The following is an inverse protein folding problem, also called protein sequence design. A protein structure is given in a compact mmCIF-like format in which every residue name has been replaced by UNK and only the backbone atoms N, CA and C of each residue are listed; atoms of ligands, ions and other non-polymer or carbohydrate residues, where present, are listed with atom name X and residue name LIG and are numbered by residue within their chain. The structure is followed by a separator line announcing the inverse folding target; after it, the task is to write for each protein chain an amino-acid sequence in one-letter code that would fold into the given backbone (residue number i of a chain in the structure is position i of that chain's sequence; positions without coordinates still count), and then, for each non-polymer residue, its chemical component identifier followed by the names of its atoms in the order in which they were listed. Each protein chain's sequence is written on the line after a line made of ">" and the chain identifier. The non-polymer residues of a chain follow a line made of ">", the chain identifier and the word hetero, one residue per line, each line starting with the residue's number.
data_IF_793661317972
#
_entry.id   IF_793661317972
#
_cell.length_a   1.000
_cell.length_b   1.000
_cell.length_c   1.000
_cell.angle_alpha   90.00
_cell.angle_beta   90.00
_cell.angle_gamma   90.00
#
_symmetry.space_group_name_H-M   'P 1'
#
loop_
_entity.id
_entity.type
_entity.pdbx_description
1 polymer ?
#
# COMPACT_ATOMS: atom_id res chain seq x y z
N UNK A 1 13.17 12.05 24.34
CA UNK A 1 12.54 12.91 23.50
C UNK A 1 12.82 11.84 21.99
N UNK A 2 11.27 10.99 22.03
CA UNK A 2 10.97 9.85 21.07
C UNK A 2 10.78 10.66 19.84
N UNK A 3 11.81 10.38 18.67
CA UNK A 3 11.10 10.77 17.26
C UNK A 3 10.65 9.66 17.07
N UNK A 4 9.36 9.73 17.07
CA UNK A 4 8.34 8.99 15.96
C UNK A 4 8.45 9.26 14.62
N UNK A 5 8.91 8.40 13.93
CA UNK A 5 9.68 8.70 12.74
C UNK A 5 8.46 8.65 11.93
N UNK A 6 7.68 8.56 11.70
CA UNK A 6 6.57 9.19 11.12
C UNK A 6 4.90 8.86 11.32
N UNK A 7 3.78 9.49 11.07
CA UNK A 7 2.66 9.58 11.65
C UNK A 7 1.68 7.84 10.80
N UNK A 8 1.07 7.36 11.72
CA UNK A 8 0.36 6.49 11.38
C UNK A 8 -0.89 6.78 11.08
N UNK A 9 -1.41 6.69 9.43
CA UNK A 9 -3.38 6.83 9.20
C UNK A 9 -3.49 5.10 8.68
N UNK A 10 -4.52 5.18 9.02
CA UNK A 10 -5.32 3.90 8.65
C UNK A 10 -6.98 4.67 8.20
N UNK A 11 -6.48 4.50 6.95
CA UNK A 11 -8.18 3.96 6.30
C UNK A 11 -9.03 3.10 5.71
N UNK A 12 -10.44 3.11 6.47
CA UNK A 12 -11.10 2.22 6.50
C UNK A 12 -12.01 2.11 5.51
N UNK A 13 -12.46 1.13 4.30
CA UNK A 13 -13.43 1.28 4.02
C UNK A 13 -14.48 0.44 3.66
N UNK A 14 -15.97 0.68 3.64
CA UNK A 14 -16.40 -0.62 4.54
C UNK A 14 -17.97 -0.60 3.58
N UNK A 15 -18.47 -1.67 3.23
CA UNK A 15 -19.93 -1.98 2.74
C UNK A 15 -20.65 -1.72 4.00
N UNK A 16 -21.68 -0.31 3.47
CA UNK A 16 -22.67 -0.42 5.18
C UNK A 16 -23.85 -1.84 5.05
N UNK A 17 -24.28 -2.04 3.83
CA UNK A 17 -25.01 -2.93 3.63
C UNK A 17 -25.22 -3.67 4.23
N UNK A 18 -23.98 -4.42 4.24
CA UNK A 18 -23.26 -5.53 4.95
C UNK A 18 -22.88 -5.41 6.33
N UNK A 19 -23.12 -4.54 7.23
CA UNK A 19 -22.54 -4.44 8.22
C UNK A 19 -23.39 -5.16 9.30
N UNK A 20 -22.33 -6.43 9.61
CA UNK A 20 -22.68 -7.80 10.40
C UNK A 20 -22.03 -7.60 11.97
N UNK A 21 -22.22 -8.04 13.01
CA UNK A 21 -21.89 -7.93 14.14
C UNK A 21 -19.94 -7.81 14.06
N UNK A 22 -19.78 -9.38 13.49
CA UNK A 22 -17.87 -9.44 13.26
C UNK A 22 -17.30 -8.00 12.27
N UNK A 23 -17.91 -7.58 11.77
CA UNK A 23 -17.56 -5.77 10.78
C UNK A 23 -17.63 -5.14 12.02
N UNK A 24 -18.28 -4.60 12.66
CA UNK A 24 -18.78 -3.85 13.71
C UNK A 24 -17.49 -3.62 14.88
N UNK A 25 -17.41 -5.06 15.46
CA UNK A 25 -16.18 -5.46 16.55
C UNK A 25 -14.94 -4.95 15.69
N UNK A 26 -14.87 -5.34 14.66
CA UNK A 26 -13.83 -4.99 14.36
C UNK A 26 -13.34 -3.17 13.89
N UNK A 27 -14.21 -2.46 13.55
CA UNK A 27 -14.11 -1.04 13.53
C UNK A 27 -14.18 -0.58 15.32
N UNK A 28 -15.09 -1.23 16.33
CA UNK A 28 -14.59 -0.78 17.91
C UNK A 28 -13.41 -1.45 18.10
N UNK A 29 -12.47 -1.96 17.19
CA UNK A 29 -11.32 -2.63 17.82
C UNK A 29 -10.21 -1.80 17.26
N UNK A 30 -10.50 -1.25 16.19
CA UNK A 30 -9.64 0.27 15.37
C UNK A 30 -9.70 1.19 16.41
N UNK A 31 -11.27 1.82 16.51
CA UNK A 31 -11.49 2.98 17.58
C UNK A 31 -10.49 2.66 18.95
N UNK A 32 -10.44 1.36 19.25
CA UNK A 32 -9.41 1.37 20.46
C UNK A 32 -8.22 1.58 20.79
N UNK A 33 -7.51 1.10 19.21
CA UNK A 33 -6.02 1.39 18.97
C UNK A 33 -5.86 2.65 18.70
N UNK A 34 -6.76 3.43 17.79
CA UNK A 34 -6.77 4.87 18.16
C UNK A 34 -6.34 5.59 19.39
N UNK A 35 -7.25 4.99 20.01
CA UNK A 35 -7.45 5.86 21.62
C UNK A 35 -6.65 5.38 22.10
N UNK A 36 -5.60 3.93 22.02
CA UNK A 36 -4.74 3.77 22.86
C UNK A 36 -3.68 4.25 22.30
N UNK A 37 -3.21 5.20 21.40
CA UNK A 37 -2.39 5.64 20.33
C UNK A 37 -1.66 4.86 19.69
N UNK A 38 -2.12 3.88 19.11
CA UNK A 38 -1.41 2.61 18.18
C UNK A 38 -1.40 2.95 16.89
N UNK A 39 -2.60 4.09 16.64
CA UNK A 39 -2.66 4.45 15.29
C UNK A 39 -2.94 6.03 15.37
N UNK A 40 -2.18 6.92 14.86
CA UNK A 40 -2.50 8.66 14.76
C UNK A 40 -3.34 9.16 14.12
N UNK A 41 -3.87 8.64 13.41
CA UNK A 41 -5.31 8.98 12.80
C UNK A 41 -5.99 7.86 11.87
N UNK A 42 -7.31 7.71 12.57
CA UNK A 42 -8.28 6.62 11.91
C UNK A 42 -9.49 7.04 10.97
N UNK A 43 -9.64 7.12 9.33
CA UNK A 43 -10.72 7.34 8.40
C UNK A 43 -11.25 6.25 8.28
N UNK A 44 -12.73 6.74 8.28
CA UNK A 44 -13.48 5.48 7.69
C UNK A 44 -14.38 5.88 6.48
N UNK A 45 -14.42 5.44 5.52
CA UNK A 45 -15.30 5.64 4.51
C UNK A 45 -16.27 4.25 4.02
N UNK A 46 -17.40 4.93 3.38
CA UNK A 46 -18.43 4.12 2.83
C UNK A 46 -18.13 3.74 1.59
N UNK A 47 -18.22 1.93 0.88
CA UNK A 47 -18.27 2.46 -0.58
C UNK A 47 -19.37 1.42 -0.71
N UNK A 48 -20.37 0.96 -2.13
CA UNK A 48 -21.11 0.18 -2.33
C UNK A 48 -20.72 -1.30 -3.23
N UNK A 49 -21.64 -2.06 -2.78
CA UNK A 49 -20.93 -3.33 -2.94
C UNK A 49 -20.34 -3.39 -4.65
N UNK A 50 -20.84 -2.69 -5.69
CA UNK A 50 -20.25 -2.53 -6.85
C UNK A 50 -20.48 -1.40 -7.50
N UNK A 51 -19.23 -1.22 -8.39
CA UNK A 51 -19.01 0.40 -8.99
C UNK A 51 -19.35 0.10 -10.33
N UNK A 52 -19.65 0.59 -11.21
CA UNK A 52 -19.69 0.49 -12.60
C UNK A 52 -18.21 1.48 -13.16
N UNK A 53 -17.37 0.92 -13.70
CA UNK A 53 -16.25 1.88 -14.33
C UNK A 53 -15.88 2.86 -15.17
N UNK A 54 -16.69 2.45 -15.84
CA UNK A 54 -17.40 3.60 -17.26
C UNK A 54 -18.04 4.46 -16.38
N UNK A 55 -19.44 4.57 -15.19
CA UNK A 55 -19.28 6.00 -14.70
C UNK A 55 -18.91 6.08 -13.67
N UNK A 56 -17.71 6.92 -13.51
CA UNK A 56 -17.15 7.17 -12.31
C UNK A 56 -18.01 8.02 -11.17
N UNK A 57 -19.04 8.68 -11.46
CA UNK A 57 -19.68 9.85 -10.53
C UNK A 57 -20.67 8.68 -10.15
N UNK A 58 -20.87 8.32 -8.68
CA UNK A 58 -20.64 9.43 -7.41
C UNK A 58 -19.51 8.53 -6.87
N UNK A 59 -18.94 7.70 -7.62
CA UNK A 59 -18.24 6.79 -6.78
C UNK A 59 -16.55 7.01 -6.74
N UNK A 60 -16.12 8.17 -7.49
CA UNK A 60 -14.59 8.66 -8.02
C UNK A 60 -13.74 8.16 -6.94
N UNK A 61 -13.92 8.58 -5.64
CA UNK A 61 -12.80 8.18 -4.51
C UNK A 61 -12.81 7.08 -4.23
N UNK A 62 -14.44 6.14 -4.22
CA UNK A 62 -13.60 4.68 -4.44
C UNK A 62 -12.97 3.77 -5.19
N UNK A 63 -12.98 4.38 -6.13
CA UNK A 63 -12.30 3.57 -7.72
C UNK A 63 -11.05 4.37 -7.51
N UNK A 64 -10.77 5.68 -7.27
CA UNK A 64 -8.82 6.14 -6.73
C UNK A 64 -8.56 5.39 -5.66
N UNK A 65 -9.09 5.21 -4.75
CA UNK A 65 -8.60 4.35 -3.67
C UNK A 65 -8.38 2.79 -4.21
N UNK A 66 -9.72 2.02 -5.04
CA UNK A 66 -8.94 1.05 -5.29
C UNK A 66 -7.87 1.04 -6.07
N UNK A 67 -7.65 2.22 -7.09
CA UNK A 67 -6.56 2.10 -8.22
C UNK A 67 -5.16 1.88 -7.52
N UNK A 68 -5.39 3.01 -6.80
CA UNK A 68 -3.93 3.45 -5.67
C UNK A 68 -3.75 2.13 -4.94
N UNK A 69 -4.80 1.54 -4.27
CA UNK A 69 -4.42 -0.11 -3.91
C UNK A 69 -3.81 -1.31 -4.36
N UNK A 70 -4.43 -1.66 -5.58
CA UNK A 70 -4.03 -2.19 -6.52
C UNK A 70 -2.60 -2.10 -7.42
N UNK A 71 -2.29 -0.76 -7.61
CA UNK A 71 -1.57 -0.36 -8.01
C UNK A 71 0.11 -0.90 -7.06
N UNK A 72 -0.22 -0.45 -5.75
CA UNK A 72 0.72 -0.55 -4.53
C UNK A 72 1.08 -2.17 -4.41
N UNK A 73 -0.47 -2.98 -4.31
CA UNK A 73 -0.14 -4.41 -4.38
C UNK A 73 0.48 -5.13 -5.25
N UNK A 74 0.10 -4.88 -6.62
CA UNK A 74 1.02 -4.98 -7.65
C UNK A 74 2.85 -4.94 -7.95
N UNK A 75 2.94 -3.68 -7.67
CA UNK A 75 4.39 -3.43 -7.34
C UNK A 75 5.34 -4.10 -6.35
N UNK A 76 4.72 -4.91 -5.30
CA UNK A 76 5.06 -5.66 -4.59
C UNK A 76 4.68 -7.23 -4.61
N UNK A 77 4.56 -7.39 -6.38
CA UNK A 77 4.49 -8.61 -6.43
C UNK A 77 3.00 -9.54 -5.90
N UNK A 78 1.92 -8.72 -4.90
CA UNK A 78 0.66 -9.26 -4.61
C UNK A 78 -0.24 -9.18 -5.25
N UNK A 79 -1.73 -9.85 -5.09
CA UNK A 79 -2.79 -9.04 -5.25
C UNK A 79 -4.14 -8.90 -4.06
N UNK A 80 -5.05 -7.83 -4.42
CA UNK A 80 -5.95 -7.90 -4.00
C UNK A 80 -7.31 -8.47 -4.18
N UNK A 81 -7.36 -9.28 -5.34
CA UNK A 81 -7.73 -10.55 -5.90
C UNK A 81 -8.01 -11.71 -4.54
N UNK A 82 -8.89 -12.30 -4.49
CA UNK A 82 -10.18 -12.26 -4.96
C UNK A 82 -11.14 -11.02 -3.83
N UNK A 83 -10.54 -10.31 -3.03
CA UNK A 83 -11.66 -9.84 -2.31
C UNK A 83 -12.47 -8.38 -2.97
N UNK A 84 -11.17 -7.99 -4.34
CA UNK A 84 -11.77 -7.58 -5.19
C UNK A 84 -11.88 -7.94 -6.39
N UNK A 85 -12.94 -7.65 -7.38
CA UNK A 85 -13.15 -8.13 -8.37
C UNK A 85 -13.81 -7.49 -9.62
N UNK A 86 -12.74 -6.75 -10.39
CA UNK A 86 -13.06 -6.71 -11.64
C UNK A 86 -13.70 -7.57 -12.97
N UNK A 87 -15.18 -7.30 -13.33
CA UNK A 87 -15.35 -7.92 -14.31
C UNK A 87 -16.12 -6.97 -15.43
N UNK A 88 -15.22 -7.48 -16.79
CA UNK A 88 -16.18 -6.91 -17.85
C UNK A 88 -17.33 -7.57 -18.30
N UNK A 89 -18.43 -7.29 -18.76
CA UNK A 89 -19.68 -8.11 -19.02
C UNK A 89 -20.20 -7.04 -20.26
N UNK A 90 -20.35 -7.88 -21.24
CA UNK A 90 -21.33 -7.37 -22.65
C UNK A 90 -22.87 -7.83 -22.49
N UNK A 91 -23.98 -6.94 -22.30
CA UNK A 91 -25.27 -7.28 -22.46
C UNK A 91 -25.86 -7.95 -23.97
N UNK A 92 -26.27 -8.96 -23.94
CA UNK A 92 -26.44 -9.24 -25.19
C UNK A 92 -28.00 -9.05 -26.20
N UNK A 93 -28.34 -8.12 -24.80
CA UNK A 93 -29.67 -7.33 -25.65
C UNK A 93 -29.04 -5.76 -26.02
N UNK A 94 -28.47 -5.07 -25.63
CA UNK A 94 -28.01 -3.77 -25.66
C UNK A 94 -26.81 -3.87 -26.78
N UNK A 95 -25.76 -4.90 -26.23
CA UNK A 95 -24.22 -5.08 -27.04
C UNK A 95 -23.61 -4.01 -26.27
N UNK A 96 -24.02 -3.18 -25.32
CA UNK A 96 -22.98 -2.79 -24.29
C UNK A 96 -22.04 -3.31 -23.58
N UNK A 97 -20.72 -2.96 -23.41
CA UNK A 97 -19.69 -3.10 -22.66
C UNK A 97 -19.73 -2.76 -21.60
N UNK A 98 -19.85 -3.61 -20.09
CA UNK A 98 -19.48 -2.62 -18.83
C UNK A 98 -18.44 -3.45 -18.03
N UNK A 99 -17.81 -2.86 -17.36
CA UNK A 99 -16.81 -3.58 -16.49
C UNK A 99 -17.01 -2.35 -15.16
N UNK A 100 -17.15 -3.46 -14.18
CA UNK A 100 -17.93 -3.17 -13.02
C UNK A 100 -16.91 -4.19 -11.89
N UNK A 101 -15.99 -3.00 -11.04
CA UNK A 101 -15.78 -3.27 -9.77
C UNK A 101 -16.38 -3.53 -8.43
N UNK A 102 -16.42 -4.91 -8.43
CA UNK A 102 -16.69 -5.50 -7.17
C UNK A 102 -15.80 -5.18 -5.56
N UNK A 103 -15.92 -4.76 -4.54
CA UNK A 103 -15.59 -3.99 -3.75
C UNK A 103 -15.00 -5.49 -2.84
N UNK A 104 -14.49 -5.27 -1.22
CA UNK A 104 -14.96 -6.28 -0.26
C UNK A 104 -15.81 -5.83 0.30
N UNK A 105 -16.47 -6.71 1.79
CA UNK A 105 -17.16 -6.07 2.72
C UNK A 105 -15.97 -5.10 3.44
N UNK A 106 -15.22 -5.16 3.64
CA UNK A 106 -13.97 -4.17 4.44
C UNK A 106 -12.96 -4.33 4.18
N UNK A 107 -11.87 -3.12 3.77
CA UNK A 107 -10.51 -3.18 3.26
C UNK A 107 -9.78 -2.09 4.21
N UNK A 108 -8.32 -2.05 4.38
CA UNK A 108 -7.73 -1.38 5.44
C UNK A 108 -6.19 -0.67 4.25
N UNK A 109 -6.57 0.73 4.01
CA UNK A 109 -5.30 1.18 3.72
C UNK A 109 -4.22 1.78 4.81
N UNK A 110 -3.04 1.51 4.71
CA UNK A 110 -2.15 1.36 6.23
C UNK A 110 -1.32 2.53 5.46
N UNK A 111 -1.18 3.80 5.78
CA UNK A 111 -0.14 4.97 5.26
C UNK A 111 0.79 5.29 6.70
N UNK A 112 1.79 5.50 6.40
CA UNK A 112 3.14 5.89 6.99
C UNK A 112 3.51 7.00 6.91
N UNK A 113 3.53 8.34 7.39
CA UNK A 113 2.99 10.08 6.48
C UNK A 113 1.88 9.73 5.71
N UNK A 114 2.69 10.17 4.56
CA UNK A 114 1.45 10.30 3.08
C UNK A 114 1.54 9.43 2.10
N UNK A 115 2.21 8.34 2.78
CA UNK A 115 3.22 6.89 1.49
C UNK A 115 2.05 5.78 2.43
N UNK A 116 1.34 5.02 1.60
CA UNK A 116 0.71 3.75 1.44
C UNK A 116 1.73 2.84 1.51
N UNK A 117 1.80 1.96 2.65
CA UNK A 117 2.81 1.32 3.22
C UNK A 117 2.15 -0.06 3.00
N UNK A 118 0.97 -0.08 3.46
CA UNK A 118 0.21 -1.64 3.14
C UNK A 118 -1.43 -1.76 2.79
N UNK A 119 -2.03 -2.35 2.39
CA UNK A 119 -3.29 -3.21 1.94
C UNK A 119 -4.30 -4.10 2.74
N UNK A 120 -4.98 -4.10 3.21
CA UNK A 120 -5.73 -5.21 3.44
C UNK A 120 -6.84 -5.55 3.02
N UNK A 121 -7.62 -6.90 2.86
CA UNK A 121 -6.91 -7.89 2.48
C UNK A 121 -6.02 -7.83 1.10
N UNK A 122 -5.09 -8.37 0.96
CA UNK A 122 -4.04 -9.24 0.11
C UNK A 122 -3.70 -10.16 0.02
N UNK A 123 -2.79 -11.05 -0.68
CA UNK A 123 -2.37 -12.04 -0.66
C UNK A 123 -0.84 -12.17 -1.72
N UNK A 124 0.22 -12.73 -1.25
CA UNK A 124 1.25 -12.59 -1.57
C UNK A 124 2.13 -14.13 -2.36
N UNK A 125 1.96 -14.53 -3.24
CA UNK A 125 2.29 -16.07 -3.64
C UNK A 125 0.93 -16.55 -2.98
N UNK A 126 1.62 -17.53 -2.22
CA UNK A 126 0.55 -18.62 -1.23
C UNK A 126 -0.29 -17.89 -0.20
N UNK A 127 0.62 -17.36 0.73
CA UNK A 127 0.54 -16.51 1.05
C UNK A 127 -1.12 -15.39 1.66
N UNK A 128 -1.90 -15.05 2.44
CA UNK A 128 -2.95 -14.20 2.59
C UNK A 128 -2.75 -13.53 4.04
N UNK A 129 -3.08 -12.22 3.52
CA UNK A 129 -2.60 -11.62 4.74
C UNK A 129 -4.24 -10.68 4.82
N UNK A 130 -5.15 -10.90 6.02
CA UNK A 130 -6.48 -10.31 6.29
C UNK A 130 -6.51 -9.01 7.34
N UNK A 131 -7.61 -8.66 7.38
CA UNK A 131 -7.92 -7.41 8.21
C UNK A 131 -7.30 -7.66 9.82
N UNK A 132 -7.77 -8.97 10.25
CA UNK A 132 -7.60 -9.29 11.27
C UNK A 132 -6.02 -9.67 11.75
N UNK A 133 -4.95 -9.48 10.75
CA UNK A 133 -3.54 -9.92 10.80
C UNK A 133 -3.49 -8.59 10.73
N UNK A 134 -3.74 -7.40 10.28
CA UNK A 134 -3.28 -5.78 9.93
C UNK A 134 -3.75 -5.59 11.77
N UNK A 135 -5.01 -5.78 12.67
CA UNK A 135 -5.61 -5.29 13.62
C UNK A 135 -4.29 -5.87 15.15
N UNK A 136 -4.22 -7.20 14.89
CA UNK A 136 -3.42 -8.14 15.34
C UNK A 136 -1.75 -7.26 15.65
N UNK A 137 -0.93 -6.72 14.21
CA UNK A 137 0.11 -6.27 13.70
C UNK A 137 0.34 -4.81 14.57
N UNK A 138 -1.60 -4.17 14.33
CA UNK A 138 -1.01 -2.28 15.09
C UNK A 138 -1.30 -2.72 16.50
N UNK A 139 -1.87 -3.72 17.13
CA UNK A 139 -1.65 -3.99 18.44
C UNK A 139 -0.30 -4.34 19.11
N UNK A 140 0.57 -4.88 18.37
CA UNK A 140 1.88 -5.02 18.77
C UNK A 140 2.87 -4.44 18.08
N UNK A 141 2.74 -3.39 17.67
CA UNK A 141 3.02 -2.90 16.86
C UNK A 141 4.42 -3.35 15.82
N UNK A 142 3.88 -4.02 15.32
CA UNK A 142 4.83 -5.12 14.76
C UNK A 142 4.67 -4.74 13.22
N UNK A 143 5.73 -3.35 13.13
CA UNK A 143 5.55 -2.67 11.74
C UNK A 143 6.30 -3.60 10.31
N UNK A 144 6.83 -4.49 11.02
CA UNK A 144 7.38 -5.69 9.38
C UNK A 144 6.48 -5.79 9.09
N UNK A 145 5.11 -6.28 9.69
CA UNK A 145 4.02 -6.83 8.88
C UNK A 145 3.74 -5.21 7.79
N UNK A 146 4.00 -3.52 7.57
CA UNK A 146 3.91 -3.41 7.21
C UNK A 146 5.29 -2.92 6.76
N UNK A 147 5.29 -3.77 5.02
CA UNK A 147 6.26 -3.06 4.03
C UNK A 147 6.47 -1.86 3.79
N UNK A 148 6.94 -0.65 4.54
CA UNK A 148 7.33 0.67 4.37
C UNK A 148 8.32 0.61 3.38
N UNK A 149 8.54 0.30 2.13
CA UNK A 149 9.42 0.88 1.57
C UNK A 149 9.54 2.76 1.48
N UNK A 150 10.01 2.99 2.29
CA UNK A 150 10.12 4.57 1.97
C UNK A 150 10.11 5.28 0.09
N UNK A 151 10.69 3.97 -0.27
CA UNK A 151 11.70 4.34 -1.87
C UNK A 151 11.22 2.60 -2.13
N UNK A 152 10.63 2.18 -3.24
CA UNK A 152 11.09 1.22 -4.06
C UNK A 152 12.81 1.58 -4.35
N UNK A 153 13.79 0.57 -3.97
CA UNK A 153 15.25 0.89 -3.76
C UNK A 153 15.38 0.90 -5.74
N UNK A 154 14.77 1.40 -6.80
CA UNK A 154 15.57 1.45 -7.90
C UNK A 154 16.69 1.98 -8.04
N UNK A 155 18.04 1.32 -8.17
CA UNK A 155 18.80 2.44 -8.51
C UNK A 155 18.29 3.17 -9.66
N UNK A 156 19.54 4.66 -9.70
CA UNK A 156 19.31 5.87 -10.60
C UNK A 156 19.02 5.14 -11.58
N UNK A 157 18.60 5.16 -13.02
CA UNK A 157 18.48 4.75 -14.33
C UNK A 157 19.75 4.86 -14.60
N UNK A 158 20.28 4.10 -15.37
CA UNK A 158 21.43 3.79 -15.90
C UNK A 158 22.31 4.91 -16.88
N UNK A 159 21.01 5.59 -17.18
CA UNK A 159 21.49 6.52 -18.58
C UNK A 159 20.17 7.64 -17.94
N UNK A 160 20.88 8.73 -18.18
CA UNK A 160 19.99 9.89 -18.30
C UNK A 160 18.61 10.02 -19.12
N UNK A 161 17.47 10.41 -18.88
CA UNK A 161 16.10 10.08 -19.52
C UNK A 161 16.63 11.50 -20.96
N UNK A 162 16.86 12.56 -20.48
CA UNK A 162 16.83 13.69 -21.36
C UNK A 162 18.01 13.60 -22.69
N UNK A 163 18.98 12.99 -22.27
CA UNK A 163 20.24 12.89 -23.05
C UNK A 163 20.95 11.74 -23.86
N UNK A 164 20.07 10.45 -22.91
CA UNK A 164 20.74 8.82 -22.76
C UNK A 164 22.06 8.90 -22.39
N UNK A 165 22.82 9.89 -22.00
CA UNK A 165 24.42 9.53 -21.20
C UNK A 165 24.02 8.61 -19.98
N UNK A 166 25.28 7.73 -19.70
CA UNK A 166 25.63 6.94 -18.69
C UNK A 166 25.61 8.09 -17.52
N UNK A 167 24.70 7.32 -16.26
CA UNK A 167 24.79 8.58 -15.21
C UNK A 167 25.98 7.83 -14.02
N UNK A 168 26.28 8.98 -14.02
CA UNK A 168 27.55 8.38 -12.56
C UNK A 168 27.11 8.54 -11.25
N UNK A 169 26.76 7.23 -11.13
CA UNK A 169 25.97 6.89 -9.81
C UNK A 169 27.42 7.06 -8.46
N UNK A 170 27.09 7.82 -7.31
CA UNK A 170 27.90 8.35 -6.17
C UNK A 170 26.73 8.18 -5.04
N UNK A 171 27.04 7.10 -4.37
CA UNK A 171 26.09 7.19 -2.98
C UNK A 171 24.72 7.13 -3.31
N UNK A 172 23.95 6.75 -4.47
CA UNK A 172 23.01 6.85 -4.59
C UNK A 172 22.00 8.07 -6.10
N UNK A 173 23.40 8.90 -5.74
CA UNK A 173 22.87 10.05 -6.65
C UNK A 173 23.73 9.73 -8.33
N UNK A 174 22.69 9.95 -8.82
CA UNK A 174 23.36 9.73 -10.70
C UNK A 174 23.18 11.66 -11.25
N UNK A 175 24.54 11.14 -11.49
CA UNK A 175 25.23 12.99 -11.84
C UNK A 175 25.01 12.71 -13.26
N UNK A 176 24.32 13.42 -14.52
CA UNK A 176 24.82 13.52 -15.82
C UNK A 176 25.84 14.38 -16.14
N UNK A 177 26.87 14.17 -16.65
CA UNK A 177 27.97 15.14 -16.71
C UNK A 177 27.74 15.66 -18.67
N UNK A 178 26.75 15.29 -19.20
CA UNK A 178 26.36 15.89 -20.76
C UNK A 178 25.63 17.21 -20.34
N UNK A 179 24.28 17.17 -19.45
CA UNK A 179 23.80 18.01 -19.35
C UNK A 179 23.34 18.32 -17.93
N UNK A 180 24.59 18.75 -16.89
CA UNK A 180 24.37 18.73 -15.78
C UNK A 180 23.31 18.34 -14.73
N UNK A 181 22.27 17.28 -15.47
CA UNK A 181 21.17 16.60 -14.50
C UNK A 181 21.34 15.97 -13.37
N UNK A 182 20.89 16.07 -12.33
CA UNK A 182 21.23 15.33 -11.26
C UNK A 182 19.49 14.34 -10.75
N UNK A 183 20.18 13.00 -10.48
CA UNK A 183 19.20 12.38 -9.79
C UNK A 183 19.30 11.75 -9.27
N UNK A 184 18.74 11.24 -8.04
CA UNK A 184 18.52 11.27 -6.62
C UNK A 184 18.07 9.73 -6.79
N UNK A 185 19.22 8.97 -6.19
CA UNK A 185 18.13 7.69 -6.18
C UNK A 185 18.79 7.47 -4.30
N UNK A 186 17.83 6.72 -3.50
CA UNK A 186 17.82 6.20 -2.44
C UNK A 186 18.34 5.16 -1.77
N UNK A 187 19.30 5.09 -1.56
CA UNK A 187 19.95 3.66 -1.01
C UNK A 187 19.46 2.93 -0.04
N UNK A 188 19.54 1.80 -0.51
CA UNK A 188 18.88 0.90 0.91
C UNK A 188 20.35 1.07 2.04
N UNK A 189 19.10 1.51 3.35
CA UNK A 189 20.14 2.05 4.21
C UNK A 189 20.81 -0.19 4.43
N UNK A 190 21.95 -0.35 4.19
CA UNK A 190 22.96 -1.48 4.60
C UNK A 190 22.34 -1.82 5.76
N UNK A 191 22.08 -2.87 6.12
CA UNK A 191 21.49 -3.81 7.47
C UNK A 191 23.08 -3.54 8.49
N UNK A 192 22.66 -2.63 9.48
CA UNK A 192 24.05 -3.38 10.43
C UNK A 192 24.27 -4.85 10.74
N UNK A 193 24.03 -5.95 10.20
CA UNK A 193 23.85 -7.06 10.47
C UNK A 193 25.34 -8.02 10.34
N UNK A 194 26.45 -7.21 9.96
CA UNK A 194 28.01 -7.89 9.88
C UNK A 194 28.96 -6.97 10.59
N UNK A 195 28.50 -7.26 12.16
CA UNK A 195 29.50 -7.16 12.89
C UNK A 195 29.24 -8.07 14.23
N UNK A 196 29.00 -9.55 13.63
CA UNK A 196 29.68 -10.58 14.31
C UNK A 196 29.90 -11.89 14.06
N UNK A 197 31.31 -11.17 12.86
CA UNK A 197 32.10 -12.45 12.65
C UNK A 197 33.44 -11.91 12.16
N UNK A 198 33.81 -11.75 13.89
CA UNK A 198 35.08 -11.48 13.62
C UNK A 198 35.88 -11.49 15.06
N UNK A 199 36.03 -12.55 15.82
CA UNK A 199 36.73 -12.65 17.11
C UNK A 199 36.57 -13.97 17.06
N UNK A 200 37.41 -14.93 16.76
CA UNK A 200 38.18 -16.13 17.62
C UNK A 200 39.00 -17.00 16.52
N UNK A 201 40.44 -16.92 16.49
CA UNK A 201 41.68 -17.89 16.23
C UNK A 201 42.84 -17.39 16.93
N UNK A 202 43.29 -18.19 18.04
CA UNK A 202 43.97 -17.73 18.62
C UNK A 202 45.64 -17.98 18.05
#
# INVERSE_FOLDING_TARGET
>A
MNIHANELTVEVYVRPDGLVEPIDSKIDTLHQLDSADHIDNLVIHAWPAAITLTDQIPYSDAIDAFEQMEMWVGKHGGSIQPPFSVRTSTSTFTNEIQTTLRTPMMCLAVYVGEQLANVFPHSWGDDHHGVMDAIAALRTDDLELFPYAPDSAAPPPSHCPDCNTQLMNVQGIGVCQCCDRVEVGTMPHHDRSQRSQLTLRP
#
